data_IF_918347242115
#
_entry.id   IF_918347242115
#
_cell.length_a   1.000
_cell.length_b   1.000
_cell.length_c   1.000
_cell.angle_alpha   90.00
_cell.angle_beta   90.00
_cell.angle_gamma   90.00
#
_symmetry.space_group_name_H-M   'P 1'
#
loop_
_entity.id
_entity.type
_entity.pdbx_description
1 polymer ?
#
# COMPACT_ATOMS: atom_id res chain seq x y z
N UNK A 1 -4.26 17.18 8.24
CA UNK A 1 -4.32 16.11 9.23
C UNK A 1 -4.69 14.73 8.92
N UNK A 2 -6.05 14.19 8.57
CA UNK A 2 -5.50 12.70 8.32
C UNK A 2 -4.90 12.27 7.33
N UNK A 3 -4.95 12.78 6.07
CA UNK A 3 -4.09 12.22 4.93
C UNK A 3 -2.67 12.62 5.21
N UNK A 4 -2.03 13.94 5.68
CA UNK A 4 -0.89 13.49 6.25
C UNK A 4 -0.18 12.85 7.15
N UNK A 5 -0.65 12.47 8.30
CA UNK A 5 -0.42 11.50 9.13
C UNK A 5 -0.20 9.93 8.32
N UNK A 6 -0.92 9.94 7.35
CA UNK A 6 -0.76 8.47 6.66
C UNK A 6 0.10 8.43 6.06
N UNK A 7 0.29 9.48 5.34
CA UNK A 7 1.35 9.82 4.19
C UNK A 7 2.88 9.99 5.05
N UNK A 8 3.03 10.54 5.97
CA UNK A 8 4.46 10.22 7.28
C UNK A 8 4.64 8.84 6.87
N UNK A 9 3.98 7.95 6.81
CA UNK A 9 4.22 5.94 7.47
C UNK A 9 4.77 5.86 6.04
N UNK A 10 4.61 6.43 5.12
CA UNK A 10 5.37 5.92 3.66
C UNK A 10 6.74 6.15 3.52
N UNK A 11 7.18 7.67 3.94
CA UNK A 11 8.33 7.86 4.56
C UNK A 11 9.18 7.07 4.82
N UNK A 12 10.75 7.14 4.00
CA UNK A 12 11.70 5.99 4.71
C UNK A 12 11.80 6.54 5.89
N UNK A 13 11.71 7.41 6.53
CA UNK A 13 12.05 7.81 8.15
C UNK A 13 10.87 8.30 9.17
N UNK A 14 9.80 7.31 9.03
CA UNK A 14 8.65 7.21 9.47
C UNK A 14 9.00 8.19 11.36
N UNK A 15 8.03 9.03 11.33
CA UNK A 15 7.92 9.73 12.77
C UNK A 15 7.41 8.60 13.72
N UNK A 16 6.66 8.04 13.26
CA UNK A 16 5.64 7.08 14.32
C UNK A 16 6.53 5.34 13.42
N UNK A 17 7.49 4.33 14.10
CA UNK A 17 7.76 3.17 13.81
C UNK A 17 6.54 2.30 13.65
N UNK A 18 6.13 1.69 12.65
CA UNK A 18 5.03 0.71 13.20
C UNK A 18 6.15 -0.62 12.79
N UNK A 19 6.98 -1.24 12.93
CA UNK A 19 8.04 -1.99 12.70
C UNK A 19 8.67 -2.15 14.34
N UNK A 20 8.28 -1.43 15.53
CA UNK A 20 9.11 -1.33 16.65
C UNK A 20 8.23 -2.77 17.15
N UNK A 21 9.16 -3.53 17.95
CA UNK A 21 8.71 -4.68 18.39
C UNK A 21 8.56 -4.27 20.06
N UNK A 22 9.15 -3.23 20.70
CA UNK A 22 9.20 -3.13 22.00
C UNK A 22 8.01 -2.95 22.06
N UNK A 23 7.24 -1.55 21.40
CA UNK A 23 5.81 -1.57 21.60
C UNK A 23 4.65 -1.82 20.69
N UNK A 24 4.08 -2.81 20.69
CA UNK A 24 3.34 -3.35 19.73
C UNK A 24 2.17 -2.54 20.13
N UNK A 25 1.23 -2.24 18.69
CA UNK A 25 0.25 -2.24 18.40
C UNK A 25 -0.59 -2.81 18.32
N UNK A 26 -1.98 -3.39 19.34
CA UNK A 26 -2.93 -4.92 18.46
C UNK A 26 -4.15 -3.95 18.28
N UNK A 27 -4.55 -4.37 17.07
CA UNK A 27 -5.37 -4.52 16.36
C UNK A 27 -6.27 -5.32 16.06
N UNK A 28 -7.14 -5.44 15.18
CA UNK A 28 -7.95 -6.57 14.67
C UNK A 28 -7.46 -7.12 13.41
N UNK A 29 -6.93 -8.01 12.81
CA UNK A 29 -6.12 -8.61 11.84
C UNK A 29 -7.10 -9.81 11.42
N UNK A 30 -7.62 -9.57 10.22
CA UNK A 30 -7.93 -10.71 9.30
C UNK A 30 -7.06 -11.98 8.46
N UNK A 31 -7.01 -12.91 8.37
CA UNK A 31 -6.23 -13.88 7.36
C UNK A 31 -6.37 -13.49 5.86
N UNK A 32 -5.27 -12.75 5.41
CA UNK A 32 -5.35 -12.17 4.39
C UNK A 32 -4.41 -13.02 3.03
N UNK A 33 -4.73 -13.01 2.45
CA UNK A 33 -3.62 -13.17 1.20
C UNK A 33 -2.62 -12.29 1.12
N UNK A 34 -1.38 -12.85 0.50
CA UNK A 34 -0.53 -11.70 0.02
C UNK A 34 -0.35 -10.92 -0.62
N UNK A 35 0.10 -9.69 -0.69
CA UNK A 35 -0.38 -8.52 -1.91
C UNK A 35 0.16 -9.38 -3.22
N UNK A 36 -0.43 -8.67 -3.95
CA UNK A 36 0.24 -9.56 -5.34
C UNK A 36 0.06 -8.42 -6.22
N UNK A 37 1.10 -8.70 -7.19
CA UNK A 37 1.65 -7.40 -7.78
C UNK A 37 1.66 -8.38 -9.23
N UNK A 38 0.83 -7.83 -10.55
CA UNK A 38 0.42 -9.04 -11.91
C UNK A 38 1.02 -8.02 -12.95
N UNK A 39 1.79 -8.43 -13.97
CA UNK A 39 2.20 -8.05 -15.09
C UNK A 39 3.57 -7.22 -15.50
N UNK A 40 3.89 -7.61 -16.55
CA UNK A 40 5.67 -7.05 -16.42
C UNK A 40 5.99 -6.88 -17.87
N UNK A 41 5.20 -6.12 -18.42
CA UNK A 41 5.02 -6.38 -20.02
C UNK A 41 5.34 -4.34 -20.64
N UNK A 42 5.72 -4.78 -21.83
CA UNK A 42 6.26 -2.71 -22.07
C UNK A 42 4.97 -1.96 -21.58
N UNK A 43 3.73 -2.42 -22.21
CA UNK A 43 2.54 -1.35 -22.14
C UNK A 43 1.51 -1.99 -20.90
N UNK A 44 2.00 -2.74 -19.42
CA UNK A 44 1.70 -2.41 -18.19
C UNK A 44 2.57 -3.06 -17.34
N UNK A 45 2.92 -2.82 -15.96
CA UNK A 45 2.89 -3.13 -15.39
C UNK A 45 2.70 -3.00 -13.50
N UNK A 46 2.43 -3.80 -13.03
CA UNK A 46 2.06 -3.88 -11.42
C UNK A 46 2.91 -3.43 -10.53
N UNK A 47 2.61 -2.52 -10.39
CA UNK A 47 4.65 -2.17 -9.12
C UNK A 47 4.01 -1.02 -8.36
N UNK A 48 4.25 -1.00 -7.25
CA UNK A 48 4.59 -0.31 -5.87
C UNK A 48 6.04 0.40 -5.64
N UNK A 49 6.59 1.53 -5.67
CA UNK A 49 7.16 2.41 -5.37
C UNK A 49 7.34 3.85 -4.17
N UNK A 50 7.87 3.52 -3.21
CA UNK A 50 8.06 4.73 -2.14
C UNK A 50 6.60 4.22 -1.79
N UNK A 51 5.90 3.30 -1.34
CA UNK A 51 4.42 2.90 -1.19
C UNK A 51 4.79 1.57 0.00
N UNK A 52 3.13 1.67 0.64
CA UNK A 52 3.26 0.61 1.93
C UNK A 52 1.99 0.19 1.24
N UNK A 53 2.10 -1.38 0.99
CA UNK A 53 1.00 -2.29 0.75
C UNK A 53 0.29 -3.53 1.49
N UNK A 54 -0.84 -3.33 1.79
CA UNK A 54 -1.29 -3.92 2.84
C UNK A 54 -1.75 -5.61 2.23
N UNK A 55 -2.34 -6.48 3.66
CA UNK A 55 -2.43 -7.95 2.87
C UNK A 55 -4.20 -7.86 1.39
N UNK A 56 -4.37 -8.54 0.92
CA UNK A 56 -5.42 -8.86 0.38
C UNK A 56 -5.35 -8.09 -0.92
N UNK A 57 -4.13 -7.14 -1.53
CA UNK A 57 -4.51 -6.10 -2.34
C UNK A 57 -3.67 -6.86 -3.67
N UNK A 58 -4.62 -6.53 -4.50
CA UNK A 58 -4.12 -6.85 -5.95
C UNK A 58 -3.92 -5.79 -6.84
N UNK A 59 -2.54 -5.21 -7.51
CA UNK A 59 -2.39 -4.37 -8.05
C UNK A 59 -1.75 -5.02 -9.88
N UNK A 60 -3.15 -4.92 -10.53
CA UNK A 60 -2.76 -5.34 -11.95
C UNK A 60 -2.53 -4.70 -12.89
N UNK A 61 -1.39 -4.68 -12.88
CA UNK A 61 -0.39 -3.76 -14.70
C UNK A 61 -0.95 -2.42 -14.67
N UNK A 62 -0.18 -1.65 -12.92
CA UNK A 62 -0.74 -0.68 -13.04
C UNK A 62 -0.19 0.06 -12.16
N UNK A 63 0.61 1.59 -11.51
CA UNK A 63 1.66 1.98 -11.27
C UNK A 63 1.32 2.91 -10.02
N UNK A 64 1.54 1.81 -8.87
CA UNK A 64 1.32 3.05 -7.65
C UNK A 64 2.57 3.86 -7.01
N UNK A 65 2.70 5.01 -6.52
CA UNK A 65 3.61 5.64 -6.21
C UNK A 65 3.44 6.50 -4.65
N UNK A 66 4.36 6.65 -4.14
CA UNK A 66 4.30 7.43 -2.62
C UNK A 66 2.57 7.23 -2.25
N UNK A 67 2.01 5.86 -1.44
CA UNK A 67 0.93 5.87 -1.69
C UNK A 67 0.46 4.70 -0.48
N UNK A 68 -0.23 4.62 0.03
CA UNK A 68 -0.83 3.68 1.46
C UNK A 68 -1.68 2.94 1.05
N UNK A 69 -1.80 1.61 1.14
CA UNK A 69 -2.99 0.68 0.38
C UNK A 69 -3.65 -0.13 1.33
N UNK A 70 -4.63 0.10 2.49
CA UNK A 70 -4.83 -0.58 3.23
C UNK A 70 -5.65 -1.82 2.75
N UNK A 71 -6.17 -2.76 3.14
CA UNK A 71 -6.41 -4.32 3.07
C UNK A 71 -7.38 -4.63 2.26
N UNK A 72 -7.45 -5.45 1.15
CA UNK A 72 -8.37 -5.93 0.02
C UNK A 72 -8.49 -4.59 -1.22
N UNK A 73 -7.58 -4.15 -1.41
CA UNK A 73 -7.62 -2.97 -2.36
C UNK A 73 -7.45 -3.43 -3.47
N UNK A 74 -7.95 -3.10 -4.72
CA UNK A 74 -8.22 -3.56 -6.59
C UNK A 74 -7.78 -2.54 -7.25
N UNK A 75 -6.46 -2.69 -7.87
CA UNK A 75 -5.94 -1.28 -8.75
C UNK A 75 -6.29 -2.45 -10.31
N UNK A 76 -6.99 -2.13 -11.01
CA UNK A 76 -6.97 -2.54 -11.92
C UNK A 76 -6.01 -1.96 -13.11
N UNK A 77 -5.68 -2.19 -13.96
CA UNK A 77 -5.00 -2.37 -15.38
C UNK A 77 -5.03 -1.15 -15.85
N UNK A 78 -3.85 -0.41 -15.93
CA UNK A 78 -3.36 1.36 -16.58
C UNK A 78 -3.75 2.11 -15.82
N UNK A 79 -3.83 1.89 -14.72
CA UNK A 79 -3.76 3.55 -13.52
C UNK A 79 -2.53 3.53 -12.80
N UNK A 80 -2.63 4.79 -12.41
CA UNK A 80 -1.88 5.59 -11.98
C UNK A 80 -2.05 6.14 -10.92
N UNK A 81 -1.91 5.87 -9.75
CA UNK A 81 -1.92 5.88 -8.24
C UNK A 81 -0.66 7.05 -7.73
N UNK A 82 -0.53 8.27 -7.39
CA UNK A 82 0.30 8.69 -7.09
C UNK A 82 -0.26 9.88 -5.50
N UNK A 83 0.46 9.57 -4.25
CA UNK A 83 0.19 10.70 -3.33
C UNK A 83 -1.66 9.97 -2.62
N UNK A 84 -1.85 8.70 -2.62
CA UNK A 84 -2.69 8.45 -2.48
C UNK A 84 -3.34 7.46 -1.02
N UNK A 85 -3.98 7.79 -0.30
CA UNK A 85 -4.37 6.90 0.83
C UNK A 85 -5.61 6.29 0.50
N UNK A 86 -5.73 5.27 -0.13
CA UNK A 86 -6.54 3.86 -0.36
C UNK A 86 -6.85 3.16 0.88
N UNK A 87 -8.49 3.55 1.78
CA UNK A 87 -8.94 2.82 2.34
C UNK A 87 -9.81 0.73 2.14
N UNK A 88 -9.71 0.51 2.94
CA UNK A 88 -10.04 -1.04 2.95
C UNK A 88 -11.56 -1.07 1.41
N UNK A 89 -11.48 -1.78 1.00
CA UNK A 89 -12.84 -2.18 0.13
C UNK A 89 -12.31 -3.15 -1.00
#
# INVERSE_FOLDING_TARGET
>A
SFWEANMELVSPEPQLDLYDPTWPIWTYQEQLPPAKFIFDDEERRGMAVDSTVSGGCIISGSVVRRSLLFSNVHVHSFCEIEGAVLLPG
#
